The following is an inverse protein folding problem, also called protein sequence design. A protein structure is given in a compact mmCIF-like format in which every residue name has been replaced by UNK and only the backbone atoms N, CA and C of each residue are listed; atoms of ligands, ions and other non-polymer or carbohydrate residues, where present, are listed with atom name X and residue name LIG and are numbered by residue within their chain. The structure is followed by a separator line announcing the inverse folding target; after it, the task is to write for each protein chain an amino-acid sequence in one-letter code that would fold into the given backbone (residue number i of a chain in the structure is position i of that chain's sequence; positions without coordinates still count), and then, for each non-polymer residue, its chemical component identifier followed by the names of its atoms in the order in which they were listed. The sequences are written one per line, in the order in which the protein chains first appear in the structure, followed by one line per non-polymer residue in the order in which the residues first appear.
data_IF_396615489417
#
_entry.id   IF_396615489417
#
_cell.length_a   1.000
_cell.length_b   1.000
_cell.length_c   1.000
_cell.angle_alpha   90.00
_cell.angle_beta   90.00
_cell.angle_gamma   90.00
#
_symmetry.space_group_name_H-M   'P 1'
#
loop_
_entity.id
_entity.type
_entity.pdbx_description
1 polymer ?
#
# COMPACT_ATOMS: atom_id res chain seq x y z
N UNK A 1 -34.70 81.70 -36.92
CA UNK A 1 -34.16 80.82 -35.96
C UNK A 1 -34.99 79.38 -35.85
N UNK A 2 -33.45 78.60 -36.11
CA UNK A 2 -33.51 76.99 -36.71
C UNK A 2 -33.39 76.64 -35.45
N UNK A 3 -34.35 75.57 -34.89
CA UNK A 3 -34.10 74.72 -33.99
C UNK A 3 -33.40 73.18 -34.41
N UNK A 4 -32.47 72.77 -33.84
CA UNK A 4 -31.74 71.60 -33.84
C UNK A 4 -32.72 70.23 -33.69
N UNK A 5 -32.72 69.57 -34.65
CA UNK A 5 -33.30 68.33 -34.60
C UNK A 5 -32.22 66.84 -33.50
N UNK A 6 -32.95 66.37 -32.55
CA UNK A 6 -32.96 65.38 -31.50
C UNK A 6 -31.49 64.16 -32.25
N UNK A 7 -30.68 63.89 -31.71
CA UNK A 7 -29.68 62.88 -32.33
C UNK A 7 -30.30 61.37 -31.84
N UNK A 8 -30.84 61.00 -32.39
CA UNK A 8 -31.01 59.29 -32.12
C UNK A 8 -29.56 58.27 -31.41
N UNK A 9 -30.06 58.45 -30.28
CA UNK A 9 -29.14 57.69 -29.14
C UNK A 9 -28.95 55.98 -29.89
N UNK A 10 -28.33 55.39 -30.33
CA UNK A 10 -28.31 53.65 -30.98
C UNK A 10 -27.47 53.05 -29.64
N UNK A 11 -28.91 52.91 -28.87
CA UNK A 11 -27.99 51.58 -27.76
C UNK A 11 -27.84 50.55 -28.55
N UNK A 12 -26.15 50.32 -28.46
CA UNK A 12 -25.51 48.95 -28.64
C UNK A 12 -25.92 48.03 -27.17
N UNK A 13 -26.67 47.46 -27.76
CA UNK A 13 -27.08 45.94 -26.61
C UNK A 13 -25.83 44.94 -26.61
N UNK A 14 -24.64 45.34 -25.63
CA UNK A 14 -23.26 44.59 -25.31
C UNK A 14 -24.16 43.63 -24.39
N UNK A 15 -23.88 42.42 -25.56
CA UNK A 15 -24.19 40.94 -24.64
C UNK A 15 -22.89 40.72 -23.83
N UNK A 16 -22.90 40.62 -22.66
CA UNK A 16 -21.85 40.39 -21.88
C UNK A 16 -22.16 38.78 -21.56
N UNK A 17 -21.61 37.35 -22.61
CA UNK A 17 -21.45 36.53 -22.97
C UNK A 17 -20.56 35.79 -21.11
N UNK A 18 -21.28 36.43 -20.25
CA UNK A 18 -20.74 35.58 -18.78
C UNK A 18 -20.25 34.05 -19.26
N UNK A 19 -19.04 33.81 -19.95
CA UNK A 19 -18.05 32.14 -20.09
C UNK A 19 -17.92 31.78 -18.72
N UNK A 20 -19.04 30.74 -18.09
CA UNK A 20 -18.71 30.46 -17.14
C UNK A 20 -17.97 29.48 -17.09
N UNK A 21 -16.49 29.71 -17.25
CA UNK A 21 -15.41 28.22 -17.16
C UNK A 21 -15.88 27.74 -15.50
N UNK A 22 -16.23 26.52 -16.47
CA UNK A 22 -16.47 25.63 -15.43
C UNK A 22 -15.10 24.61 -15.43
N UNK A 23 -14.02 24.99 -15.04
CA UNK A 23 -12.72 24.52 -14.60
C UNK A 23 -13.00 22.94 -14.14
N UNK A 24 -13.52 22.22 -14.64
CA UNK A 24 -13.31 20.92 -14.64
C UNK A 24 -12.15 20.45 -13.75
N UNK A 25 -11.72 20.29 -12.58
CA UNK A 25 -10.69 19.54 -12.09
C UNK A 25 -10.41 18.45 -12.25
N UNK A 26 -9.46 17.95 -12.56
CA UNK A 26 -8.93 16.49 -13.22
C UNK A 26 -9.52 16.26 -11.73
N UNK A 27 -10.39 15.06 -11.61
CA UNK A 27 -9.52 14.11 -10.32
C UNK A 27 -9.30 12.92 -10.42
N UNK A 28 -7.81 13.30 -9.87
CA UNK A 28 -7.31 11.93 -9.99
C UNK A 28 -8.15 10.42 -9.69
N UNK A 29 -7.68 9.51 -10.57
CA UNK A 29 -7.99 8.01 -10.17
C UNK A 29 -7.34 8.17 -8.99
N UNK A 30 -8.43 7.65 -7.86
CA UNK A 30 -7.68 7.15 -7.00
C UNK A 30 -6.78 5.41 -6.60
N UNK A 31 -5.76 5.95 -6.66
CA UNK A 31 -5.25 4.62 -7.20
C UNK A 31 -4.82 3.34 -5.80
N UNK A 32 -4.90 2.11 -6.23
CA UNK A 32 -5.21 0.78 -5.64
C UNK A 32 -3.95 0.65 -5.02
N UNK A 33 -3.42 0.82 -3.86
CA UNK A 33 -2.17 0.52 -2.90
C UNK A 33 -2.38 -0.80 -2.07
N UNK A 34 -1.62 -1.85 -2.12
CA UNK A 34 -1.64 -3.15 -1.28
C UNK A 34 -0.35 -2.78 -0.38
N UNK A 35 -0.40 -3.70 0.75
CA UNK A 35 0.54 -2.97 2.14
C UNK A 35 0.46 -4.25 2.63
N UNK A 36 1.86 -4.91 3.07
CA UNK A 36 1.66 -6.77 3.16
C UNK A 36 2.11 -6.43 4.82
N UNK A 37 1.27 -6.96 5.65
CA UNK A 37 1.87 -7.22 7.29
C UNK A 37 2.26 -8.61 7.59
N UNK A 38 3.16 -8.90 8.63
CA UNK A 38 3.21 -10.01 9.23
C UNK A 38 2.62 -10.02 10.53
N UNK A 39 2.43 -11.77 10.98
CA UNK A 39 2.02 -11.67 12.39
C UNK A 39 3.22 -11.95 13.14
N UNK A 40 3.73 -10.78 13.88
CA UNK A 40 4.78 -10.92 14.87
C UNK A 40 4.70 -11.12 16.45
N UNK A 41 4.95 -12.72 16.92
CA UNK A 41 5.03 -12.92 18.33
C UNK A 41 3.64 -13.39 18.48
N UNK A 42 2.62 -13.53 17.76
CA UNK A 42 1.63 -13.99 18.22
C UNK A 42 1.42 -15.51 18.69
N UNK A 43 1.32 -15.30 20.11
CA UNK A 43 1.24 -16.49 21.22
C UNK A 43 -0.38 -17.08 21.39
N UNK A 44 -0.82 -18.11 21.43
CA UNK A 44 -1.88 -18.83 21.64
C UNK A 44 -1.44 -19.94 23.25
N UNK A 45 -2.33 -19.77 24.11
CA UNK A 45 -2.47 -20.13 25.08
C UNK A 45 -3.69 -20.84 25.39
N UNK A 46 -3.62 -22.36 25.09
CA UNK A 46 -5.00 -22.94 25.55
C UNK A 46 -5.18 -23.31 27.27
N UNK A 47 -5.23 -21.98 27.67
CA UNK A 47 -5.92 -21.55 29.24
C UNK A 47 -6.63 -22.58 30.03
N UNK A 48 -8.16 -22.80 28.73
CA UNK A 48 -9.40 -22.75 29.16
C UNK A 48 -9.51 -24.82 29.23
N UNK A 49 -8.80 -25.22 28.11
CA UNK A 49 -9.07 -26.76 27.60
C UNK A 49 -8.17 -27.37 28.40
N UNK A 50 -6.51 -26.97 28.06
CA UNK A 50 -5.80 -27.75 28.09
C UNK A 50 -4.74 -27.09 28.69
N UNK A 51 -4.58 -26.21 30.70
CA UNK A 51 -4.04 -25.73 30.76
C UNK A 51 -2.51 -25.91 30.84
N UNK A 52 -1.99 -27.25 31.09
CA UNK A 52 -1.04 -27.81 31.26
C UNK A 52 -0.23 -27.62 29.99
N UNK A 53 -0.82 -27.80 28.88
CA UNK A 53 0.23 -27.69 27.56
C UNK A 53 0.59 -26.08 27.28
N UNK A 54 1.60 -26.07 26.54
CA UNK A 54 2.69 -24.76 26.50
C UNK A 54 1.92 -23.74 25.58
N UNK A 55 2.10 -22.69 25.47
CA UNK A 55 1.70 -21.67 24.67
C UNK A 55 2.48 -22.31 23.20
N UNK A 56 1.40 -21.80 21.94
CA UNK A 56 2.24 -22.01 20.52
C UNK A 56 2.13 -20.63 19.95
N UNK A 57 3.19 -20.57 19.23
CA UNK A 57 3.13 -19.43 18.06
C UNK A 57 2.46 -19.81 16.78
N UNK A 58 2.00 -18.96 16.76
CA UNK A 58 1.31 -18.40 14.86
C UNK A 58 1.67 -18.12 14.04
N UNK A 59 1.93 -17.83 13.02
CA UNK A 59 2.67 -17.62 12.19
C UNK A 59 1.35 -16.60 11.11
N UNK A 60 2.02 -16.17 10.26
CA UNK A 60 1.26 -15.64 9.03
C UNK A 60 1.75 -14.40 8.38
N UNK A 61 1.34 -14.06 6.96
CA UNK A 61 1.82 -13.13 6.62
C UNK A 61 -0.11 -12.86 5.65
N UNK A 62 -0.10 -11.43 5.68
CA UNK A 62 -1.25 -11.00 4.66
C UNK A 62 -1.20 -9.60 3.77
N UNK A 63 -1.63 -9.54 3.03
CA UNK A 63 -2.00 -8.49 2.28
C UNK A 63 -3.09 -7.56 2.62
N UNK A 64 -3.12 -5.85 2.39
CA UNK A 64 -4.24 -4.96 2.51
C UNK A 64 -4.30 -4.21 1.72
N UNK A 65 -5.46 -4.09 0.68
CA UNK A 65 -5.46 -3.79 -0.96
C UNK A 65 -6.53 -2.51 -0.47
N UNK A 66 -6.06 -1.61 -0.38
CA UNK A 66 -6.94 -0.41 -0.43
C UNK A 66 -7.11 1.06 -1.20
N UNK A 67 -8.10 2.21 -1.38
CA UNK A 67 -7.75 2.97 -2.25
C UNK A 67 -6.66 4.51 -1.24
N UNK A 68 -6.32 5.18 -2.38
CA UNK A 68 -5.40 5.91 -1.43
C UNK A 68 -6.74 7.12 -0.86
N UNK A 69 -6.15 7.61 0.03
CA UNK A 69 -7.31 8.43 1.12
C UNK A 69 -8.75 7.95 1.57
N UNK A 70 -8.85 6.35 1.48
CA UNK A 70 -9.64 5.60 1.86
C UNK A 70 -9.11 4.15 2.47
N UNK A 71 -8.16 4.16 3.56
CA UNK A 71 -7.53 3.18 4.01
C UNK A 71 -8.52 2.11 4.85
N UNK A 72 -9.33 2.70 5.45
CA UNK A 72 -10.96 1.76 5.76
C UNK A 72 -11.23 1.22 4.93
N UNK A 73 -11.65 1.26 3.82
CA UNK A 73 -12.47 0.48 2.84
C UNK A 73 -11.28 -0.43 2.01
N UNK A 74 -10.33 -0.99 2.91
CA UNK A 74 -9.88 -2.06 1.89
C UNK A 74 -10.20 -3.34 2.27
N UNK A 75 -9.10 -4.09 1.82
CA UNK A 75 -9.94 -5.68 1.69
C UNK A 75 -8.26 -6.67 2.24
N UNK A 76 -8.18 -7.22 2.72
CA UNK A 76 -7.30 -8.39 3.16
C UNK A 76 -7.67 -9.83 2.71
N UNK A 77 -6.06 -10.36 2.46
CA UNK A 77 -6.30 -12.04 2.15
C UNK A 77 -4.79 -12.06 2.89
N UNK A 78 -4.89 -13.59 3.53
CA UNK A 78 -3.85 -14.16 4.17
C UNK A 78 -2.90 -14.47 2.75
N UNK A 79 -1.85 -14.77 2.83
CA UNK A 79 -0.45 -15.11 1.49
C UNK A 79 -0.09 -16.35 1.93
N UNK A 80 0.18 -16.40 3.84
CA UNK A 80 0.32 -17.77 4.33
C UNK A 80 0.00 -17.25 5.60
N UNK A 81 -0.58 -18.75 6.68
CA UNK A 81 -1.10 -18.81 7.79
C UNK A 81 -0.92 -20.06 8.38
N UNK A 82 -0.50 -20.28 9.36
CA UNK A 82 -0.32 -21.62 10.33
C UNK A 82 -0.61 -21.08 12.07
N UNK A 83 -1.75 -21.88 11.73
CA UNK A 83 -2.54 -21.76 12.52
C UNK A 83 -2.22 -23.47 14.11
N UNK A 84 -1.39 -23.29 15.13
CA UNK A 84 -1.31 -24.03 15.87
C UNK A 84 -2.34 -25.04 16.00
N UNK A 85 -2.32 -25.88 16.02
CA UNK A 85 -3.68 -27.48 16.19
C UNK A 85 -4.47 -27.68 15.21
N UNK A 86 -4.41 -26.76 14.14
CA UNK A 86 -4.92 -26.46 13.09
C UNK A 86 -4.36 -26.83 11.96
N UNK A 87 -3.53 -26.18 11.49
CA UNK A 87 -2.15 -26.61 10.64
C UNK A 87 -2.15 -25.09 9.50
N UNK A 88 -1.21 -25.36 8.52
CA UNK A 88 -1.34 -24.34 7.34
C UNK A 88 -2.16 -24.62 6.36
N UNK A 89 -2.79 -25.29 6.23
CA UNK A 89 -4.12 -25.30 5.28
C UNK A 89 -5.44 -24.41 5.48
N UNK A 90 -5.30 -23.13 5.03
CA UNK A 90 -6.39 -22.33 4.94
C UNK A 90 -7.25 -21.80 3.87
N UNK A 91 -7.63 -22.99 3.30
CA UNK A 91 -8.32 -23.11 1.86
C UNK A 91 -9.62 -22.75 2.11
N UNK A 92 -10.07 -23.86 2.99
CA UNK A 92 -11.30 -23.83 3.91
C UNK A 92 -12.18 -23.22 5.09
N UNK A 93 -11.35 -21.91 5.32
CA UNK A 93 -11.19 -20.72 6.11
C UNK A 93 -12.57 -19.97 5.03
N UNK A 94 -13.08 -19.28 6.17
CA UNK A 94 -13.44 -17.32 5.99
C UNK A 94 -12.52 -16.60 6.89
N UNK A 95 -11.71 -16.00 6.14
CA UNK A 95 -11.48 -14.80 6.98
C UNK A 95 -11.86 -13.33 6.71
N UNK A 96 -12.32 -12.94 8.00
CA UNK A 96 -12.41 -11.13 7.90
C UNK A 96 -11.37 -11.12 8.19
N UNK A 97 -10.81 -10.22 7.43
CA UNK A 97 -9.57 -8.92 7.97
C UNK A 97 -10.35 -7.46 8.07
N UNK A 98 -10.28 -7.18 9.21
CA UNK A 98 -10.83 -5.54 9.28
C UNK A 98 -9.73 -4.72 10.11
N UNK A 99 -10.10 -3.15 9.94
CA UNK A 99 -8.74 -2.48 10.65
C UNK A 99 -8.91 -2.71 12.37
N UNK A 100 -9.62 -3.38 13.11
CA UNK A 100 -9.36 -3.77 14.39
C UNK A 100 -9.66 -4.82 14.73
N UNK A 101 -9.93 -5.61 13.67
CA UNK A 101 -10.04 -7.48 14.16
C UNK A 101 -9.79 -7.96 12.90
N UNK A 102 -9.34 -9.28 12.90
CA UNK A 102 -9.03 -10.48 12.43
C UNK A 102 -10.28 -11.53 13.13
N UNK A 103 -10.68 -12.16 12.11
CA UNK A 103 -11.36 -12.95 12.56
C UNK A 103 -11.42 -13.91 11.31
N UNK A 104 -11.18 -15.53 11.75
CA UNK A 104 -10.86 -16.79 11.02
C UNK A 104 -11.48 -17.85 11.49
N UNK A 105 -12.70 -18.46 10.96
CA UNK A 105 -13.53 -19.24 11.21
C UNK A 105 -13.71 -20.35 9.71
N UNK A 106 -14.34 -21.46 10.06
CA UNK A 106 -14.39 -22.36 8.78
C UNK A 106 -15.72 -21.95 8.39
N UNK A 107 -15.63 -22.41 6.58
CA UNK A 107 -16.83 -22.51 6.06
C UNK A 107 -17.59 -23.75 6.27
N UNK A 108 -18.28 -23.50 7.50
CA UNK A 108 -19.37 -24.55 7.36
C UNK A 108 -19.17 -25.31 8.71
N UNK A 109 -20.31 -26.09 9.36
CA UNK A 109 -20.47 -27.20 10.19
C UNK A 109 -19.82 -28.64 9.91
N UNK A 110 -18.72 -28.82 10.82
CA UNK A 110 -18.31 -30.37 10.19
C UNK A 110 -17.79 -31.27 11.58
N UNK A 111 -18.46 -32.45 12.02
CA UNK A 111 -18.56 -32.77 12.66
C UNK A 111 -16.44 -33.19 13.29
N UNK A 112 -16.36 -32.64 14.25
CA UNK A 112 -15.11 -32.38 15.21
C UNK A 112 -13.92 -31.78 14.74
N UNK A 113 -14.54 -30.98 13.66
CA UNK A 113 -13.77 -29.79 13.52
C UNK A 113 -14.30 -29.05 13.33
N UNK A 114 -13.49 -27.83 14.44
CA UNK A 114 -14.21 -26.84 14.25
C UNK A 114 -12.67 -25.08 14.37
N UNK A 115 -12.67 -24.09 14.14
CA UNK A 115 -12.33 -22.60 13.80
C UNK A 115 -13.10 -21.71 14.40
N UNK A 116 -12.63 -20.91 15.41
CA UNK A 116 -13.38 -19.79 15.73
C UNK A 116 -12.05 -19.28 16.50
N UNK A 117 -11.24 -18.22 15.56
CA UNK A 117 -10.30 -17.50 16.58
C UNK A 117 -10.40 -15.87 15.67
N UNK A 118 -10.88 -15.15 16.67
CA UNK A 118 -10.65 -13.57 16.66
C UNK A 118 -9.02 -12.67 17.30
N UNK A 119 -8.75 -12.00 17.11
CA UNK A 119 -8.11 -10.82 16.89
C UNK A 119 -8.46 -9.52 16.96
N UNK A 120 -8.63 -9.35 18.27
CA UNK A 120 -8.49 -7.67 18.19
C UNK A 120 -7.62 -7.26 18.44
N UNK A 121 -7.41 -5.54 17.89
CA UNK A 121 -6.33 -4.69 17.86
C UNK A 121 -6.93 -4.08 18.82
N UNK A 122 -5.34 -3.78 19.77
CA UNK A 122 -5.53 -2.48 20.32
C UNK A 122 -5.44 -0.85 19.64
N UNK A 123 -4.90 -0.60 18.74
CA UNK A 123 -4.84 0.35 17.61
C UNK A 123 -5.37 -0.28 16.53
N UNK A 124 -5.82 0.18 15.65
CA UNK A 124 -6.35 -0.12 14.25
C UNK A 124 -4.92 -0.42 13.33
N UNK A 125 -5.17 -1.46 12.26
CA UNK A 125 -4.20 -1.46 11.46
C UNK A 125 -3.47 -0.27 10.41
N UNK A 126 -2.25 0.03 10.17
CA UNK A 126 -1.61 1.22 10.28
C UNK A 126 -0.28 0.94 9.53
N UNK A 127 -0.29 1.36 8.14
CA UNK A 127 1.49 1.21 7.29
C UNK A 127 2.30 1.42 7.30
N UNK A 128 2.64 2.17 8.88
CA UNK A 128 3.44 2.80 9.27
C UNK A 128 4.13 2.31 10.70
N UNK A 129 3.19 1.78 11.67
CA UNK A 129 3.16 1.23 13.00
C UNK A 129 2.50 0.04 12.87
N UNK A 130 3.23 -0.98 13.91
CA UNK A 130 2.40 -2.23 14.22
C UNK A 130 1.58 -1.90 15.26
N UNK A 131 0.25 -2.32 15.16
CA UNK A 131 -0.78 -2.42 15.96
C UNK A 131 -0.98 -4.42 17.02
N UNK A 132 -1.09 -3.36 17.87
CA UNK A 132 -0.98 -4.05 19.33
C UNK A 132 -2.12 -5.12 19.25
N UNK A 133 -1.98 -6.67 19.82
CA UNK A 133 -3.02 -7.62 19.67
C UNK A 133 -3.84 -7.50 21.61
N UNK A 134 -4.86 -7.22 21.62
CA UNK A 134 -5.73 -7.04 22.67
C UNK A 134 -5.66 -8.18 23.65
N UNK A 135 -4.89 -8.47 24.13
CA UNK A 135 -5.22 -10.22 24.71
C UNK A 135 -6.12 -10.70 25.84
N UNK A 136 -6.75 -9.30 26.27
CA UNK A 136 -8.01 -9.14 26.80
C UNK A 136 -9.20 -9.85 26.32
N UNK A 137 -9.37 -9.48 24.81
CA UNK A 137 -10.45 -9.25 24.52
C UNK A 137 -10.13 -10.81 23.35
N UNK A 138 -9.38 -10.68 22.51
CA UNK A 138 -8.52 -12.32 21.76
C UNK A 138 -9.04 -13.49 22.41
N UNK A 139 -9.47 -14.11 21.90
CA UNK A 139 -9.73 -15.72 21.83
C UNK A 139 -9.48 -16.55 20.50
N UNK A 140 -9.75 -17.59 20.74
CA UNK A 140 -9.52 -18.79 20.00
C UNK A 140 -10.05 -20.07 20.25
N UNK A 141 -10.95 -21.05 19.64
CA UNK A 141 -11.56 -22.26 19.81
C UNK A 141 -11.02 -23.19 18.69
N UNK A 142 -10.41 -23.89 18.63
CA UNK A 142 -9.59 -24.33 17.71
C UNK A 142 -10.16 -26.22 17.73
N UNK A 143 -10.67 -26.95 16.93
CA UNK A 143 -11.02 -28.46 17.48
C UNK A 143 -10.85 -28.91 16.09
N UNK A 144 -9.73 -30.45 16.09
CA UNK A 144 -9.55 -31.04 15.20
C UNK A 144 -9.50 -32.80 15.99
N UNK A 145 -10.70 -33.31 16.15
CA UNK A 145 -10.08 -34.48 17.35
C UNK A 145 -9.96 -33.84 18.32
N UNK A 146 -9.24 -33.39 18.94
CA UNK A 146 -9.18 -32.33 19.95
C UNK A 146 -9.69 -31.00 20.35
N UNK A 147 -10.17 -30.40 21.51
CA UNK A 147 -10.10 -29.13 21.33
C UNK A 147 -9.50 -28.41 21.98
N UNK A 148 -8.80 -27.52 21.48
CA UNK A 148 -8.07 -26.38 22.70
C UNK A 148 -8.71 -25.13 22.13
N UNK A 149 -9.18 -24.51 23.41
CA UNK A 149 -9.90 -23.35 23.88
C UNK A 149 -8.80 -22.78 24.20
N UNK A 150 -8.86 -21.33 24.62
CA UNK A 150 -7.86 -20.05 25.17
C UNK A 150 -7.47 -18.54 25.04
N UNK A 151 -6.81 -18.39 25.40
CA UNK A 151 -6.47 -16.47 25.01
C UNK A 151 -5.32 -16.33 24.34
N UNK A 152 -5.49 -15.46 23.61
CA UNK A 152 -3.99 -15.12 22.96
C UNK A 152 -3.10 -13.93 23.88
N UNK A 153 -2.30 -14.45 24.32
CA UNK A 153 -1.08 -14.17 25.42
C UNK A 153 -0.08 -13.24 24.96
N UNK A 154 0.43 -12.78 23.43
CA UNK A 154 1.08 -11.37 23.12
C UNK A 154 0.47 -11.55 21.82
N UNK A 155 1.12 -10.61 21.03
CA UNK A 155 1.32 -10.34 19.91
C UNK A 155 1.13 -9.02 19.45
N UNK A 156 1.54 -9.02 17.60
CA UNK A 156 1.52 -7.53 17.37
C UNK A 156 1.15 -7.77 15.61
N UNK A 157 0.31 -6.80 14.66
CA UNK A 157 0.54 -7.14 13.15
C UNK A 157 1.61 -6.06 13.04
N UNK A 158 2.68 -6.50 12.11
CA UNK A 158 3.46 -5.57 12.22
C UNK A 158 3.42 -5.30 10.36
N UNK A 159 3.37 -4.20 10.09
CA UNK A 159 3.59 -3.72 8.27
C UNK A 159 4.85 -4.20 8.25
N UNK A 160 5.21 -4.51 6.80
CA UNK A 160 6.08 -5.44 5.90
C UNK A 160 6.62 -3.74 5.50
N UNK A 161 7.88 -3.38 5.83
CA UNK A 161 8.40 -1.97 5.37
C UNK A 161 8.36 -2.24 3.52
N UNK A 162 7.57 -1.23 3.07
CA UNK A 162 7.88 -1.53 1.38
C UNK A 162 8.82 -0.89 0.81
N UNK A 163 9.51 -1.23 -0.18
CA UNK A 163 10.37 -0.34 -0.92
C UNK A 163 10.12 1.19 -1.63
N UNK A 164 9.86 2.30 -1.39
CA UNK A 164 9.63 3.54 -1.46
C UNK A 164 10.13 4.85 -2.28
N UNK A 165 9.84 5.19 -2.89
CA UNK A 165 10.43 6.35 -3.47
C UNK A 165 9.50 7.97 -2.92
N UNK A 166 10.48 8.56 -2.65
CA UNK A 166 10.00 10.33 -2.49
C UNK A 166 10.60 10.93 -3.07
N UNK A 167 9.95 12.43 -3.27
CA UNK A 167 10.38 12.98 -3.26
C UNK A 167 10.10 14.57 -3.08
N UNK A 168 11.34 15.35 -3.08
CA UNK A 168 11.62 16.30 -2.35
C UNK A 168 11.94 17.86 -3.18
N UNK A 169 11.78 19.01 -2.92
CA UNK A 169 12.03 19.68 -3.57
C UNK A 169 11.11 20.95 -4.31
N UNK A 170 12.03 20.95 -5.33
CA UNK A 170 11.11 22.33 -6.12
C UNK A 170 11.46 21.95 -7.82
N UNK A 171 10.96 21.67 -8.64
CA UNK A 171 10.95 21.94 -9.90
C UNK A 171 10.94 23.03 -10.63
N UNK A 172 11.82 23.66 -11.31
CA UNK A 172 13.04 22.89 -11.91
C UNK A 172 14.45 23.40 -11.81
N UNK A 173 14.61 23.38 -10.25
CA UNK A 173 15.52 23.46 -9.09
C UNK A 173 16.25 22.00 -9.18
N UNK A 174 17.07 21.83 -7.74
CA UNK A 174 17.11 20.83 -6.94
C UNK A 174 16.44 19.96 -6.77
N UNK A 175 15.77 18.61 -6.83
CA UNK A 175 14.72 17.89 -6.54
C UNK A 175 15.70 16.67 -5.83
N UNK A 176 15.78 16.13 -4.48
CA UNK A 176 15.77 14.98 -3.77
C UNK A 176 14.96 14.11 -4.44
N UNK A 177 15.72 12.54 -4.45
CA UNK A 177 14.70 11.71 -4.38
C UNK A 177 15.45 10.42 -3.43
N UNK A 178 14.60 10.10 -2.70
CA UNK A 178 14.65 9.09 -1.28
C UNK A 178 14.05 7.96 -1.81
N UNK A 179 14.82 6.96 -1.92
CA UNK A 179 14.48 5.50 -1.74
C UNK A 179 14.31 4.97 -0.29
N UNK A 180 13.99 4.58 0.32
CA UNK A 180 13.86 3.39 1.35
C UNK A 180 13.31 2.41 1.18
N UNK A 181 13.94 1.22 2.42
CA UNK A 181 13.82 -0.07 2.09
C UNK A 181 14.07 -0.85 1.10
N UNK A 182 15.35 -0.28 0.28
CA UNK A 182 16.44 -0.95 -0.82
C UNK A 182 17.48 -2.17 -0.18
N UNK A 183 17.74 -2.92 -0.52
CA UNK A 183 18.04 -3.70 -0.88
C UNK A 183 19.63 -3.44 0.19
N UNK A 184 19.92 -3.45 1.17
CA UNK A 184 21.22 -2.88 1.69
C UNK A 184 22.45 -2.74 1.29
N UNK A 185 23.35 -2.10 1.03
CA UNK A 185 24.52 -1.89 0.21
C UNK A 185 24.45 -2.70 -1.58
N UNK A 186 22.63 -2.68 -1.94
CA UNK A 186 22.49 -3.11 -3.15
C UNK A 186 22.25 -1.46 -4.60
N UNK A 187 22.05 -1.38 -5.63
CA UNK A 187 22.15 -0.92 -6.72
C UNK A 187 20.95 -0.64 -6.67
N UNK A 188 20.18 0.40 -6.98
CA UNK A 188 18.67 1.08 -7.16
C UNK A 188 19.06 1.97 -8.44
N UNK A 189 18.11 1.85 -9.38
CA UNK A 189 18.02 2.50 -10.47
C UNK A 189 16.33 3.32 -10.35
N UNK A 190 16.71 4.46 -10.69
CA UNK A 190 15.77 5.91 -10.51
C UNK A 190 15.43 5.54 -12.55
N UNK A 191 14.11 5.25 -12.57
CA UNK A 191 13.81 4.95 -14.19
C UNK A 191 12.51 6.25 -13.81
N UNK A 192 12.63 6.67 -15.71
CA UNK A 192 10.90 7.58 -15.70
C UNK A 192 10.43 7.18 -17.00
N UNK A 193 9.38 7.97 -17.04
CA UNK A 193 8.60 7.74 -18.49
C UNK A 193 7.60 9.02 -18.27
N UNK A 194 6.92 9.61 -19.34
CA UNK A 194 5.83 10.84 -19.41
C UNK A 194 4.44 9.82 -19.20
N UNK A 195 4.19 8.70 -19.06
CA UNK A 195 2.35 8.31 -18.35
C UNK A 195 2.84 7.24 -17.83
N UNK A 196 2.10 6.72 -16.87
CA UNK A 196 1.95 5.64 -16.20
C UNK A 196 1.21 4.54 -17.42
N UNK A 197 1.66 3.25 -16.84
CA UNK A 197 1.13 2.11 -17.83
C UNK A 197 1.78 1.01 -17.46
N UNK A 198 2.05 -0.24 -18.31
CA UNK A 198 2.50 -1.43 -17.79
C UNK A 198 3.66 -1.60 -18.98
N UNK A 199 5.06 -1.64 -18.32
CA UNK A 199 6.13 -1.98 -18.98
C UNK A 199 6.60 -2.62 -18.29
N UNK A 200 6.87 -4.40 -19.07
CA UNK A 200 7.73 -5.28 -18.69
C UNK A 200 9.13 -5.22 -19.39
N UNK A 201 10.24 -4.89 -18.21
CA UNK A 201 11.52 -5.27 -18.57
C UNK A 201 12.50 -6.43 -19.07
N UNK A 202 12.77 -6.00 -20.84
CA UNK A 202 13.04 -7.08 -21.96
C UNK A 202 14.30 -8.06 -21.37
N UNK A 203 13.97 -9.43 -21.95
CA UNK A 203 15.36 -10.13 -21.60
C UNK A 203 16.69 -9.36 -21.81
N UNK A 204 17.42 -10.31 -21.08
CA UNK A 204 18.67 -9.51 -21.34
C UNK A 204 19.24 -8.10 -20.03
N UNK A 205 18.48 -7.76 -19.55
CA UNK A 205 18.88 -6.65 -19.04
C UNK A 205 18.42 -7.25 -17.42
N UNK A 206 19.24 -6.24 -16.25
CA UNK A 206 18.58 -6.57 -15.02
C UNK A 206 17.33 -6.83 -14.10
N UNK A 207 16.73 -7.52 -13.88
CA UNK A 207 15.09 -7.61 -13.66
C UNK A 207 14.04 -8.02 -14.59
N UNK A 208 14.55 -8.73 -15.78
CA UNK A 208 13.77 -9.56 -16.75
C UNK A 208 12.81 -9.96 -16.06
N UNK A 209 11.46 -9.42 -16.93
CA UNK A 209 9.91 -9.93 -16.52
C UNK A 209 9.67 -9.07 -14.97
N UNK A 210 10.29 -8.52 -14.34
CA UNK A 210 9.60 -7.15 -13.32
C UNK A 210 8.73 -6.07 -14.55
N UNK A 211 7.62 -5.42 -14.08
CA UNK A 211 6.12 -4.99 -14.61
C UNK A 211 6.51 -3.75 -14.20
N UNK A 212 7.04 -2.78 -14.37
CA UNK A 212 7.48 -1.09 -14.19
C UNK A 212 5.55 -0.43 -14.37
N UNK A 213 4.89 0.24 -13.52
CA UNK A 213 4.07 1.01 -13.28
C UNK A 213 3.67 2.09 -14.51
N UNK A 214 4.95 2.24 -15.28
CA UNK A 214 5.26 3.02 -16.35
C UNK A 214 4.85 2.56 -17.70
N UNK A 215 4.67 3.76 -18.84
CA UNK A 215 4.51 3.02 -19.99
C UNK A 215 5.69 2.63 -20.95
N UNK A 216 5.62 2.43 -22.21
CA UNK A 216 6.23 1.88 -22.71
C UNK A 216 7.54 2.93 -23.44
N UNK A 217 7.67 3.95 -22.68
CA UNK A 217 8.38 5.44 -22.62
C UNK A 217 9.48 5.19 -21.82
N UNK A 218 9.49 4.23 -21.10
CA UNK A 218 10.57 3.99 -19.86
C UNK A 218 12.15 4.55 -20.20
N UNK A 219 12.65 5.11 -19.31
CA UNK A 219 14.31 5.48 -19.56
C UNK A 219 14.84 5.11 -18.32
N UNK A 220 16.23 5.26 -18.18
CA UNK A 220 16.96 4.94 -17.11
C UNK A 220 17.55 6.55 -17.27
N UNK A 221 17.02 6.97 -15.73
CA UNK A 221 17.57 8.20 -15.10
C UNK A 221 19.17 8.21 -14.72
N UNK A 222 19.09 7.07 -13.75
CA UNK A 222 20.36 7.05 -12.96
C UNK A 222 20.64 6.09 -11.47
N UNK A 223 21.35 5.49 -11.18
CA UNK A 223 21.61 4.25 -10.61
C UNK A 223 22.79 4.96 -9.28
N UNK A 224 21.73 4.54 -8.15
CA UNK A 224 22.62 5.01 -7.01
C UNK A 224 22.71 3.90 -6.16
N UNK A 225 23.71 3.62 -5.15
CA UNK A 225 23.55 2.49 -3.96
C UNK A 225 23.12 2.79 -3.05
N UNK A 226 21.86 2.09 -2.70
CA UNK A 226 21.69 1.96 -0.78
C UNK A 226 22.86 1.90 0.02
N UNK A 227 22.85 2.43 1.45
CA UNK A 227 23.46 2.55 2.31
C UNK A 227 23.66 0.81 2.97
N UNK A 228 23.77 0.57 4.19
CA UNK A 228 23.89 -0.48 5.28
C UNK A 228 22.35 -0.69 5.62
N UNK A 229 21.50 0.22 5.84
CA UNK A 229 19.96 0.21 6.23
C UNK A 229 19.46 0.43 5.01
N UNK A 230 19.13 0.52 3.62
CA UNK A 230 18.85 0.22 2.86
C UNK A 230 18.31 1.27 2.65
N UNK A 231 19.09 2.72 2.72
CA UNK A 231 18.47 4.01 2.14
C UNK A 231 19.65 4.69 0.88
N UNK A 232 19.18 5.11 0.25
CA UNK A 232 19.05 5.91 -0.70
C UNK A 232 19.38 7.18 -1.19
N UNK A 233 20.09 8.29 -1.76
CA UNK A 233 19.38 9.42 -1.96
C UNK A 233 20.14 9.83 -3.44
N UNK A 234 19.71 10.53 -4.13
CA UNK A 234 19.61 10.99 -5.39
C UNK A 234 19.25 12.83 -5.10
N UNK A 235 20.32 13.62 -5.65
CA UNK A 235 20.46 15.22 -5.57
C UNK A 235 20.16 15.32 -7.09
N UNK A 236 19.19 15.86 -7.58
CA UNK A 236 19.29 15.92 -9.03
C UNK A 236 18.78 17.02 -9.99
N UNK A 237 18.75 18.04 -10.80
CA UNK A 237 18.38 19.21 -11.22
C UNK A 237 17.36 18.52 -12.66
N UNK A 238 15.98 18.74 -12.16
CA UNK A 238 15.24 18.24 -13.26
C UNK A 238 14.94 19.56 -14.65
N UNK A 239 14.92 19.40 -15.87
CA UNK A 239 14.99 20.36 -16.64
C UNK A 239 13.32 20.80 -16.15
N UNK A 240 13.55 22.11 -16.65
CA UNK A 240 11.63 22.93 -16.76
C UNK A 240 10.78 22.19 -17.72
N UNK A 241 11.49 21.68 -18.87
CA UNK A 241 10.52 20.84 -19.84
C UNK A 241 10.10 19.11 -18.77
N UNK A 242 10.83 18.93 -17.71
CA UNK A 242 10.26 17.66 -17.43
C UNK A 242 9.63 17.88 -16.06
N UNK A 243 8.91 19.04 -15.60
CA UNK A 243 8.30 19.59 -14.53
C UNK A 243 6.80 19.26 -14.26
N UNK A 244 6.21 18.61 -13.81
CA UNK A 244 4.90 18.00 -13.64
C UNK A 244 4.21 17.20 -15.20
N UNK A 245 5.51 16.37 -15.99
CA UNK A 245 4.98 15.73 -17.15
C UNK A 245 5.81 14.49 -16.89
N UNK A 246 6.95 14.33 -15.97
CA UNK A 246 7.91 12.94 -15.95
C UNK A 246 7.29 12.19 -14.42
N UNK A 247 7.05 11.01 -14.72
CA UNK A 247 6.86 10.40 -13.83
C UNK A 247 7.93 9.21 -13.60
N UNK A 248 8.76 8.95 -11.86
CA UNK A 248 9.88 8.53 -11.91
C UNK A 248 9.75 7.39 -11.28
N UNK A 249 10.06 6.28 -11.04
CA UNK A 249 9.92 4.90 -10.13
C UNK A 249 11.69 4.67 -10.18
N UNK A 250 11.46 3.95 -8.54
CA UNK A 250 12.78 3.65 -8.32
C UNK A 250 12.75 1.79 -8.58
N UNK A 251 13.03 1.06 -8.79
CA UNK A 251 13.56 -0.21 -9.03
C UNK A 251 14.93 -0.71 -8.20
N UNK A 252 14.75 -1.36 -6.96
CA UNK A 252 15.94 -2.33 -6.43
C UNK A 252 16.97 -3.83 -7.38
N UNK A 253 17.82 -3.12 -8.21
CA UNK A 253 18.41 -4.09 -8.72
C UNK A 253 18.65 -5.45 -8.29
N UNK A 254 19.09 -5.73 -6.96
CA UNK A 254 19.37 -7.12 -6.54
C UNK A 254 17.60 -7.88 -5.88
N UNK A 255 17.15 -6.95 -5.51
CA UNK A 255 15.51 -7.61 -5.24
C UNK A 255 14.22 -7.68 -6.40
N UNK A 256 14.66 -6.97 -7.27
CA UNK A 256 13.71 -6.81 -8.58
C UNK A 256 12.48 -6.20 -8.08
N UNK A 257 12.30 -5.69 -6.47
CA UNK A 257 10.79 -5.04 -6.40
C UNK A 257 11.05 -3.57 -6.83
N UNK A 258 9.96 -3.00 -6.80
CA UNK A 258 9.57 -1.50 -7.84
C UNK A 258 8.80 -0.85 -6.40
N UNK A 259 9.29 0.80 -6.12
CA UNK A 259 8.89 1.32 -5.42
C UNK A 259 7.17 1.98 -6.19
N UNK A 260 6.54 2.85 -5.46
CA UNK A 260 5.47 3.42 -5.83
C UNK A 260 5.97 4.12 -6.82
N UNK A 261 5.10 4.71 -8.24
CA UNK A 261 4.97 5.54 -9.23
C UNK A 261 4.97 7.06 -8.41
N UNK A 262 5.60 8.20 -9.20
CA UNK A 262 5.17 9.19 -8.15
C UNK A 262 6.27 10.28 -9.37
N UNK A 263 5.26 11.34 -9.47
CA UNK A 263 5.21 13.29 -10.32
C UNK A 263 6.30 13.44 -10.06
N UNK A 264 7.33 14.11 -10.89
CA UNK A 264 8.29 15.26 -10.47
C UNK A 264 7.96 16.48 -10.65
N UNK A 265 7.70 16.98 -9.11
CA UNK A 265 7.05 18.24 -9.44
C UNK A 265 7.89 19.61 -8.77
#
# INVERSE_FOLDING_TARGET
MTYPVPKICRLTLQTVVCAFLTSTLPTALAQERTVRYDLDNVWLDPDISHPWEQPQQMLGTFEWTYQDGDFENGTGQFLALDIPWYGSDFSDLTINIGLSEIEMSLQGSFHDLGLDLTLFLLEPLSINAASPIDTVRSVFEIQRGVSHQGHVISGSIIPVPQFNLSVAGTCPSAVQLTMDNATALGDVAIVYAFATGSFTIPNGNPCAGTVLGLNNTVALGAIVTADAVGHAVLNTRVPDAACDQVLIQALDLTSCETSNVTLVQ
#
